data_IF_307377414107
#
_entry.id   IF_307377414107
#
_cell.length_a   1.000
_cell.length_b   1.000
_cell.length_c   1.000
_cell.angle_alpha   90.00
_cell.angle_beta   90.00
_cell.angle_gamma   90.00
#
_symmetry.space_group_name_H-M   'P 1'
#
loop_
_entity.id
_entity.type
_entity.pdbx_description
1 polymer ?
#
# COMPACT_ATOMS: atom_id res chain seq x y z
N UNK A 1 -30.05 -10.15 -23.31
CA UNK A 1 -28.75 -9.79 -24.54
C UNK A 1 -28.60 -7.81 -23.82
N UNK A 2 -29.33 -6.87 -23.73
CA UNK A 2 -29.37 -5.58 -23.53
C UNK A 2 -29.09 -5.68 -22.17
N UNK A 3 -29.14 -6.66 -21.11
CA UNK A 3 -29.31 -6.47 -20.01
C UNK A 3 -27.27 -7.05 -19.43
N UNK A 4 -26.85 -7.96 -20.17
CA UNK A 4 -25.31 -7.55 -19.87
C UNK A 4 -24.92 -6.79 -20.28
N UNK A 5 -25.05 -5.96 -21.46
CA UNK A 5 -24.57 -4.70 -22.14
C UNK A 5 -24.90 -3.60 -20.69
N UNK A 6 -25.48 -2.96 -20.39
CA UNK A 6 -25.72 -2.15 -18.96
C UNK A 6 -25.04 -2.57 -17.83
N UNK A 7 -25.01 -3.90 -17.56
CA UNK A 7 -23.95 -4.47 -15.98
C UNK A 7 -22.16 -4.48 -16.32
N UNK A 8 -22.07 -4.87 -17.75
CA UNK A 8 -20.77 -4.42 -18.37
C UNK A 8 -20.49 -2.70 -18.56
N UNK A 9 -21.26 -2.07 -18.39
CA UNK A 9 -21.11 -0.61 -18.96
C UNK A 9 -21.41 0.26 -17.22
N UNK A 10 -21.66 -0.64 -15.88
CA UNK A 10 -21.98 -0.10 -14.94
C UNK A 10 -20.73 -0.97 -14.22
N UNK A 11 -20.02 -1.84 -14.26
CA UNK A 11 -19.19 -2.31 -14.04
C UNK A 11 -17.77 -1.68 -14.27
N UNK A 12 -17.36 -1.23 -15.70
CA UNK A 12 -16.83 -0.11 -16.13
C UNK A 12 -16.44 0.97 -15.95
N UNK A 13 -17.60 1.79 -14.98
CA UNK A 13 -17.57 3.52 -14.98
C UNK A 13 -17.46 2.99 -13.00
N UNK A 14 -17.47 1.53 -12.35
CA UNK A 14 -17.22 1.34 -11.36
C UNK A 14 -15.31 1.26 -11.06
N UNK A 15 -15.03 0.63 -11.82
CA UNK A 15 -13.39 0.04 -12.06
C UNK A 15 -12.84 1.17 -12.47
N UNK A 16 -13.26 2.51 -13.57
CA UNK A 16 -12.74 3.50 -13.92
C UNK A 16 -12.56 4.14 -12.20
N UNK A 17 -13.74 4.51 -11.79
CA UNK A 17 -12.99 5.58 -10.39
C UNK A 17 -12.92 4.99 -9.51
N UNK A 18 -13.08 3.19 -9.39
CA UNK A 18 -11.72 3.01 -8.44
C UNK A 18 -10.10 3.00 -8.72
N UNK A 19 -10.14 2.56 -10.14
CA UNK A 19 -8.81 3.45 -10.65
C UNK A 19 -8.38 4.97 -10.10
N UNK A 20 -9.40 6.00 -10.59
CA UNK A 20 -8.70 7.48 -10.45
C UNK A 20 -8.62 7.23 -8.89
N UNK A 21 -9.31 6.51 -7.79
CA UNK A 21 -9.61 7.23 -5.76
C UNK A 21 -7.68 6.19 -6.28
N UNK A 22 -7.72 5.77 -6.23
CA UNK A 22 -6.54 4.51 -6.03
C UNK A 22 -5.02 5.43 -6.72
N UNK A 23 -5.38 5.98 -8.17
CA UNK A 23 -4.79 7.06 -8.75
C UNK A 23 -4.02 8.07 -7.74
N UNK A 24 -5.46 8.70 -6.77
CA UNK A 24 -4.82 9.88 -6.21
C UNK A 24 -4.23 9.57 -4.64
N UNK A 25 -4.79 8.60 -4.42
CA UNK A 25 -4.13 8.01 -2.66
C UNK A 25 -2.48 7.56 -2.86
N UNK A 26 -1.55 7.45 -4.09
CA UNK A 26 -0.50 6.92 -4.31
C UNK A 26 0.29 7.79 -3.29
N UNK A 27 1.33 7.44 -2.92
CA UNK A 27 2.54 8.22 -2.37
C UNK A 27 1.67 9.22 -1.65
N UNK A 28 0.68 8.98 -0.95
CA UNK A 28 0.37 9.44 0.31
C UNK A 28 -0.26 8.27 1.09
N UNK A 29 0.37 9.01 2.62
CA UNK A 29 0.27 7.88 3.74
C UNK A 29 -1.45 7.88 3.70
N UNK A 30 -1.93 6.76 4.07
CA UNK A 30 -3.28 6.77 4.13
C UNK A 30 -3.91 6.91 5.75
N UNK A 31 -3.20 6.83 6.62
CA UNK A 31 -3.25 7.15 7.85
C UNK A 31 -3.54 8.87 8.14
N UNK A 32 -2.87 9.46 7.98
CA UNK A 32 -2.71 11.11 7.96
C UNK A 32 -2.84 12.18 6.38
N UNK A 33 -2.45 11.82 5.79
CA UNK A 33 -2.44 12.06 4.18
C UNK A 33 -1.11 12.96 4.17
N UNK A 34 -0.04 12.57 5.08
CA UNK A 34 0.93 13.55 4.83
C UNK A 34 2.24 12.42 3.51
N UNK A 35 2.86 12.82 2.88
CA UNK A 35 3.43 13.00 1.77
C UNK A 35 4.80 11.23 2.20
N UNK A 36 4.87 10.27 1.19
CA UNK A 36 5.79 8.97 1.36
C UNK A 36 6.97 9.31 0.84
N UNK A 37 7.51 9.08 1.57
CA UNK A 37 9.24 9.51 1.11
C UNK A 37 10.05 8.12 1.06
N UNK A 38 10.74 8.06 0.14
CA UNK A 38 11.36 6.42 -0.09
C UNK A 38 12.92 6.61 0.87
N UNK A 39 13.17 5.64 1.72
CA UNK A 39 13.81 5.35 2.62
C UNK A 39 14.77 3.77 2.20
N UNK A 40 16.34 4.20 2.16
CA UNK A 40 16.86 2.80 2.13
C UNK A 40 16.68 2.55 3.54
N UNK A 41 16.27 0.99 3.98
CA UNK A 41 16.50 -0.11 4.62
C UNK A 41 16.81 -0.93 4.52
N UNK A 42 18.39 -1.63 4.57
CA UNK A 42 19.19 -3.27 4.30
C UNK A 42 18.65 -3.28 3.52
N UNK A 43 18.59 -2.53 1.84
CA UNK A 43 18.94 -2.76 0.37
C UNK A 43 17.56 -2.67 -0.32
N UNK A 44 16.44 -2.97 0.63
CA UNK A 44 15.40 -2.61 0.66
C UNK A 44 14.46 -1.03 0.86
N UNK A 45 14.38 -0.40 0.06
CA UNK A 45 13.48 0.76 -0.82
C UNK A 45 12.15 0.75 0.42
N UNK A 46 11.65 1.82 1.11
CA UNK A 46 10.74 1.70 2.06
C UNK A 46 10.28 2.82 1.93
N UNK A 47 8.50 3.16 2.18
CA UNK A 47 7.99 4.46 2.02
C UNK A 47 7.82 4.67 3.31
N UNK A 48 8.32 5.75 3.92
CA UNK A 48 8.39 6.47 5.41
C UNK A 48 7.25 8.22 4.92
N UNK A 49 6.30 7.71 6.14
CA UNK A 49 5.39 9.09 6.17
C UNK A 49 6.35 10.34 6.47
N UNK A 50 6.34 11.10 6.07
CA UNK A 50 7.22 12.70 6.76
C UNK A 50 6.44 12.76 7.90
N UNK A 51 4.71 12.61 8.30
CA UNK A 51 4.18 13.72 9.41
C UNK A 51 4.18 12.74 10.69
N UNK A 52 3.58 11.59 9.98
CA UNK A 52 2.87 10.38 10.86
C UNK A 52 4.20 9.10 11.46
N UNK A 53 5.40 8.97 10.55
CA UNK A 53 6.26 8.67 10.68
C UNK A 53 5.98 6.93 10.45
N UNK A 54 4.26 6.85 10.00
CA UNK A 54 4.55 5.62 9.31
C UNK A 54 5.01 4.86 8.47
N UNK A 55 5.87 3.18 8.79
CA UNK A 55 5.95 2.97 7.42
C UNK A 55 5.33 2.09 6.38
N UNK A 56 5.42 1.93 4.81
CA UNK A 56 4.40 1.73 4.11
C UNK A 56 5.47 0.25 3.59
N UNK A 57 5.10 -0.72 3.29
CA UNK A 57 5.76 -1.43 2.30
C UNK A 57 5.01 -1.77 1.00
N UNK A 58 5.62 -2.10 -0.19
CA UNK A 58 5.22 -2.52 -1.35
C UNK A 58 4.77 -3.93 -1.49
N UNK A 59 3.84 -4.47 -2.05
CA UNK A 59 3.59 -6.06 -2.38
C UNK A 59 5.17 -6.55 -2.58
N UNK A 60 5.15 -7.85 -1.66
CA UNK A 60 6.75 -8.44 -2.09
C UNK A 60 8.11 -7.88 -1.30
N UNK A 61 7.90 -6.28 -0.81
CA UNK A 61 8.74 -5.96 -0.02
C UNK A 61 9.11 -6.18 0.88
N UNK A 62 7.95 -7.03 2.23
CA UNK A 62 7.89 -7.30 3.03
C UNK A 62 8.83 -8.90 3.26
N UNK A 63 8.36 -9.63 2.34
CA UNK A 63 9.53 -10.49 1.94
C UNK A 63 10.98 -10.52 2.00
N UNK A 64 11.53 -9.14 1.11
CA UNK A 64 12.78 -8.92 1.08
C UNK A 64 13.37 -8.56 2.89
N UNK A 65 12.61 -7.72 3.38
CA UNK A 65 12.53 -7.13 4.93
C UNK A 65 13.11 -8.56 5.65
N UNK A 66 12.12 -9.62 5.65
CA UNK A 66 11.46 -10.68 6.26
C UNK A 66 12.64 -11.55 6.42
N UNK A 67 12.77 -11.67 4.93
CA UNK A 67 14.43 -13.05 4.77
C UNK A 67 16.13 -12.84 5.50
N UNK A 68 15.76 -11.27 5.92
CA UNK A 68 17.20 -11.07 6.53
C UNK A 68 17.05 -10.94 7.90
N UNK A 69 15.58 -10.80 8.53
CA UNK A 69 15.62 -10.79 10.17
C UNK A 69 14.84 -11.43 10.82
N UNK A 70 15.72 -12.19 11.27
CA UNK A 70 15.29 -13.32 11.99
C UNK A 70 15.00 -12.75 13.39
N UNK A 71 15.40 -11.18 13.96
CA UNK A 71 15.10 -10.78 14.70
C UNK A 71 13.88 -9.49 14.64
N UNK A 72 13.37 -9.04 13.80
CA UNK A 72 12.69 -7.36 13.43
C UNK A 72 11.25 -7.93 13.82
N UNK A 73 10.94 -8.89 13.16
CA UNK A 73 9.55 -9.33 13.40
C UNK A 73 9.07 -10.18 14.98
N UNK A 74 10.07 -10.38 15.39
CA UNK A 74 9.81 -10.86 16.94
C UNK A 74 9.22 -9.76 17.98
N UNK A 75 9.50 -8.44 17.55
CA UNK A 75 8.48 -7.10 18.29
C UNK A 75 7.22 -7.43 17.23
N UNK A 76 7.23 -7.30 15.83
CA UNK A 76 6.20 -7.28 15.12
C UNK A 76 4.90 -8.34 15.52
N UNK A 77 5.53 -9.33 15.98
CA UNK A 77 4.14 -10.37 16.20
C UNK A 77 3.79 -9.79 17.42
N UNK A 78 4.13 -9.05 18.18
CA UNK A 78 3.04 -8.65 19.25
C UNK A 78 1.89 -7.13 18.93
N UNK A 79 2.26 -6.92 18.13
CA UNK A 79 1.46 -5.46 18.01
C UNK A 79 0.81 -6.40 16.57
N UNK A 80 0.17 -7.34 15.89
CA UNK A 80 -1.06 -7.80 15.37
C UNK A 80 -1.57 -9.57 16.52
N UNK A 81 -1.01 -9.67 17.80
CA UNK A 81 -2.03 -10.59 18.58
C UNK A 81 -2.09 -9.74 19.57
#
# INVERSE_FOLDING_TARGET
>A
MFDRVEEMRETQAAEEERQRILALARGRCPKCAGELIPVPYRGVELDKCSRCQGVWLDFGELDQVVAEDTGFLSGVRRIFS
#
